data_IF_076414988587
#
_entry.id   IF_076414988587
#
_cell.length_a   1.000
_cell.length_b   1.000
_cell.length_c   1.000
_cell.angle_alpha   90.00
_cell.angle_beta   90.00
_cell.angle_gamma   90.00
#
_symmetry.space_group_name_H-M   'P 1'
#
loop_
_entity.id
_entity.type
_entity.pdbx_description
1 polymer ?
#
# COMPACT_ATOMS: atom_id res chain seq x y z
N UNK A 1 41.67 -38.26 -42.59
CA UNK A 1 40.88 -36.97 -43.09
C UNK A 1 39.78 -37.63 -43.26
N UNK A 2 38.52 -37.48 -42.68
CA UNK A 2 37.09 -37.28 -43.02
C UNK A 2 36.56 -36.46 -41.61
N UNK A 3 36.29 -34.77 -41.75
CA UNK A 3 35.60 -34.02 -41.56
C UNK A 3 33.74 -34.20 -41.82
N UNK A 4 33.90 -34.36 -40.55
CA UNK A 4 31.94 -34.91 -40.52
C UNK A 4 31.46 -33.50 -39.91
N UNK A 5 31.52 -32.54 -40.76
CA UNK A 5 30.37 -31.41 -40.29
C UNK A 5 28.47 -31.83 -40.47
N UNK A 6 28.60 -32.20 -38.70
CA UNK A 6 27.15 -31.85 -38.29
C UNK A 6 27.02 -30.99 -37.37
N UNK A 7 26.83 -30.03 -37.61
CA UNK A 7 25.68 -28.85 -36.84
C UNK A 7 25.63 -28.80 -35.44
N UNK A 8 26.09 -27.90 -34.77
CA UNK A 8 25.91 -27.50 -33.45
C UNK A 8 24.22 -27.17 -33.85
N UNK A 9 23.50 -28.43 -32.93
CA UNK A 9 21.85 -27.51 -32.51
C UNK A 9 22.27 -27.19 -31.19
N UNK A 10 23.14 -25.84 -30.44
CA UNK A 10 22.58 -25.24 -29.75
C UNK A 10 20.88 -24.58 -29.51
N UNK A 11 20.55 -25.58 -28.66
CA UNK A 11 19.24 -26.03 -28.20
C UNK A 11 19.45 -24.70 -26.83
N UNK A 12 19.52 -23.25 -27.13
CA UNK A 12 19.03 -22.07 -26.63
C UNK A 12 17.26 -22.42 -25.76
N UNK A 13 17.84 -23.68 -25.42
CA UNK A 13 16.96 -23.64 -23.99
C UNK A 13 16.54 -22.33 -23.52
N UNK A 14 16.33 -21.08 -23.60
CA UNK A 14 15.60 -19.98 -23.05
C UNK A 14 14.16 -20.14 -22.37
N UNK A 15 14.57 -21.01 -21.48
CA UNK A 15 13.78 -21.55 -20.53
C UNK A 15 13.69 -20.43 -19.62
N UNK A 16 11.93 -20.19 -19.69
CA UNK A 16 11.30 -18.89 -18.77
C UNK A 16 11.93 -17.67 -18.69
N UNK A 17 10.57 -16.34 -19.57
CA UNK A 17 10.81 -15.20 -19.30
C UNK A 17 11.03 -14.79 -17.60
N UNK A 18 11.83 -14.12 -17.34
CA UNK A 18 12.43 -14.21 -16.07
C UNK A 18 10.91 -13.21 -15.30
N UNK A 19 10.07 -13.81 -14.99
CA UNK A 19 9.07 -13.15 -14.19
C UNK A 19 8.58 -13.21 -13.11
N UNK A 20 9.05 -12.14 -12.25
CA UNK A 20 9.67 -11.96 -11.22
C UNK A 20 9.76 -10.71 -10.10
N UNK A 21 8.89 -9.40 -10.91
CA UNK A 21 8.98 -8.47 -10.16
C UNK A 21 9.48 -8.40 -9.22
N UNK A 22 8.38 -8.87 -8.15
CA UNK A 22 8.49 -8.57 -6.79
C UNK A 22 9.98 -9.43 -6.22
N UNK A 23 9.92 -10.82 -6.66
CA UNK A 23 11.55 -11.31 -6.22
C UNK A 23 12.99 -10.79 -6.52
N UNK A 24 12.57 -10.00 -7.77
CA UNK A 24 13.61 -8.99 -8.15
C UNK A 24 13.95 -7.45 -6.89
N UNK A 25 12.35 -7.08 -6.91
CA UNK A 25 12.62 -5.78 -5.78
C UNK A 25 13.33 -6.42 -4.76
N UNK A 26 12.73 -7.72 -4.02
CA UNK A 26 13.31 -7.78 -2.93
C UNK A 26 14.94 -8.19 -3.07
N UNK A 27 15.14 -8.72 -3.61
CA UNK A 27 16.61 -9.08 -4.23
C UNK A 27 17.68 -7.55 -4.40
N UNK A 28 17.03 -6.83 -4.39
CA UNK A 28 17.17 -5.46 -4.87
C UNK A 28 17.05 -4.17 -3.32
N UNK A 29 17.01 -5.03 -2.28
CA UNK A 29 16.70 -4.32 -1.14
C UNK A 29 14.85 -3.80 -0.89
N UNK A 30 14.47 -4.05 -1.78
CA UNK A 30 12.84 -3.08 -1.13
C UNK A 30 11.93 -3.89 -1.09
N UNK A 31 10.66 -3.69 -0.04
CA UNK A 31 9.94 -4.12 0.47
C UNK A 31 8.90 -5.43 -0.23
N UNK A 32 8.32 -4.31 -1.48
CA UNK A 32 7.63 -5.16 -2.33
C UNK A 32 7.15 -4.94 -3.74
N UNK A 33 7.43 -5.29 -4.76
CA UNK A 33 6.42 -4.82 -5.81
C UNK A 33 4.83 -5.55 -5.81
N UNK A 34 4.34 -4.75 -6.25
CA UNK A 34 2.98 -4.94 -5.91
C UNK A 34 1.83 -4.44 -7.40
N UNK A 35 0.47 -4.74 -6.94
CA UNK A 35 -0.46 -4.43 -7.81
C UNK A 35 -1.76 -3.94 -7.10
N UNK A 36 -2.44 -3.19 -7.72
CA UNK A 36 -3.64 -3.12 -7.60
C UNK A 36 -4.61 -3.91 -8.36
N UNK A 37 -5.86 -4.50 -7.72
CA UNK A 37 -6.90 -5.72 -8.67
C UNK A 37 -8.19 -5.08 -7.70
N UNK A 38 -9.22 -5.42 -8.56
CA UNK A 38 -10.50 -5.59 -7.91
C UNK A 38 -11.59 -6.45 -8.16
N UNK A 39 -12.49 -6.79 -7.31
CA UNK A 39 -13.11 -8.44 -7.42
C UNK A 39 -13.55 -8.71 -8.86
N UNK A 40 -14.49 -8.00 -9.64
CA UNK A 40 -14.60 -8.37 -10.92
C UNK A 40 -13.15 -8.87 -11.81
N UNK A 41 -11.81 -8.89 -11.77
CA UNK A 41 -11.64 -8.79 -12.50
C UNK A 41 -11.02 -10.42 -11.80
N UNK A 42 -10.87 -10.76 -10.74
CA UNK A 42 -10.34 -12.21 -10.08
C UNK A 42 -11.14 -13.34 -10.71
N UNK A 43 -12.12 -12.72 -11.53
CA UNK A 43 -12.96 -14.02 -12.17
C UNK A 43 -12.49 -14.36 -13.37
N UNK A 44 -11.53 -13.85 -13.87
CA UNK A 44 -10.61 -13.98 -15.24
C UNK A 44 -9.58 -15.09 -14.48
N UNK A 45 -9.84 -15.98 -14.89
CA UNK A 45 -8.36 -17.45 -14.76
C UNK A 45 -6.97 -16.74 -15.48
N UNK A 46 -6.89 -16.43 -16.27
CA UNK A 46 -5.67 -15.96 -17.13
C UNK A 46 -5.07 -14.69 -16.43
N UNK A 47 -6.04 -13.94 -15.62
CA UNK A 47 -5.90 -12.22 -15.22
C UNK A 47 -5.40 -12.98 -13.60
N UNK A 48 -5.93 -14.27 -13.06
CA UNK A 48 -5.64 -14.05 -11.74
C UNK A 48 -4.07 -15.07 -11.74
N UNK A 49 -3.98 -16.35 -12.50
CA UNK A 49 -3.02 -16.49 -12.79
C UNK A 49 -1.81 -16.14 -12.42
N UNK A 50 -1.23 -14.95 -13.28
CA UNK A 50 -0.68 -13.47 -12.64
C UNK A 50 -0.72 -13.00 -11.45
N UNK A 51 -1.85 -12.46 -10.89
CA UNK A 51 -2.19 -12.09 -9.93
C UNK A 51 -1.74 -12.58 -8.53
N UNK A 52 -2.30 -13.75 -8.39
CA UNK A 52 -1.60 -14.57 -7.35
C UNK A 52 -0.15 -14.91 -7.18
N UNK A 53 0.66 -14.91 -8.23
CA UNK A 53 2.06 -15.70 -7.85
C UNK A 53 2.55 -14.38 -7.06
N UNK A 54 3.19 -14.64 -5.89
CA UNK A 54 3.96 -13.88 -5.11
C UNK A 54 5.46 -13.12 -5.67
N UNK A 55 5.84 -14.31 -6.62
CA UNK A 55 7.15 -13.54 -7.79
C UNK A 55 6.82 -12.65 -8.35
N UNK A 56 5.44 -12.36 -8.88
CA UNK A 56 5.48 -10.99 -9.83
C UNK A 56 4.72 -10.21 -8.54
N UNK A 57 3.98 -10.42 -7.82
CA UNK A 57 3.30 -9.27 -6.97
C UNK A 57 3.41 -9.59 -5.64
N UNK A 58 4.07 -9.08 -4.73
CA UNK A 58 4.43 -9.29 -3.52
C UNK A 58 3.34 -8.79 -2.41
N UNK A 59 2.13 -7.93 -2.95
CA UNK A 59 1.53 -6.92 -2.44
C UNK A 59 0.36 -6.70 -3.46
N UNK A 60 -0.91 -6.75 -2.59
CA UNK A 60 -2.11 -6.53 -3.15
C UNK A 60 -3.00 -4.98 -2.86
N UNK A 61 -3.59 -4.34 -3.46
CA UNK A 61 -4.07 -3.23 -3.28
C UNK A 61 -5.91 -3.06 -3.80
N UNK A 62 -6.77 -3.35 -3.01
CA UNK A 62 -8.32 -3.64 -3.32
C UNK A 62 -8.54 -2.11 -4.16
N UNK A 63 -8.79 -1.68 -5.09
CA UNK A 63 -8.73 -1.02 -5.96
C UNK A 63 -9.82 -0.16 -5.26
N UNK A 64 -11.25 -0.58 -4.97
CA UNK A 64 -12.32 0.16 -4.63
C UNK A 64 -12.97 -0.61 -3.81
N UNK A 65 -12.49 -1.78 -3.04
CA UNK A 65 -13.52 -2.57 -1.90
C UNK A 65 -13.72 -2.10 -0.99
N UNK A 66 -12.55 -1.48 -0.43
CA UNK A 66 -12.49 -0.42 0.94
C UNK A 66 -12.88 0.57 1.03
N UNK A 67 -13.05 1.58 0.22
CA UNK A 67 -13.57 2.80 0.09
C UNK A 67 -15.40 3.05 0.89
N UNK A 68 -15.57 3.91 0.89
CA UNK A 68 -16.39 4.22 1.78
C UNK A 68 -17.91 4.13 1.64
N UNK A 69 -17.99 4.24 0.15
CA UNK A 69 -19.37 3.69 -0.08
C UNK A 69 -19.48 2.49 -0.48
N UNK A 70 -18.54 1.35 -0.51
CA UNK A 70 -18.50 -0.19 -0.18
C UNK A 70 -18.35 -0.61 0.88
N UNK A 71 -18.18 0.32 1.93
CA UNK A 71 -18.37 -0.40 3.59
C UNK A 71 -19.09 0.23 4.11
N UNK A 72 -19.99 1.17 3.86
CA UNK A 72 -20.86 1.98 4.94
C UNK A 72 -21.66 3.07 4.30
N UNK A 73 -22.42 2.22 3.12
CA UNK A 73 -23.02 2.89 1.92
C UNK A 73 -24.06 3.75 2.70
N UNK A 74 -24.55 3.23 3.84
CA UNK A 74 -25.79 3.66 4.88
C UNK A 74 -25.06 3.77 6.38
N UNK A 75 -25.25 5.28 6.90
CA UNK A 75 -24.71 5.47 8.30
C UNK A 75 -24.81 4.17 9.56
N UNK A 76 -24.11 3.93 10.12
CA UNK A 76 -23.70 3.00 10.83
C UNK A 76 -23.81 1.57 10.24
N UNK A 77 -24.05 1.54 8.90
CA UNK A 77 -24.40 -0.22 8.38
C UNK A 77 -22.89 -0.75 7.27
N UNK A 78 -22.19 -1.61 8.25
CA UNK A 78 -21.34 -1.88 7.55
C UNK A 78 -21.47 -3.09 6.87
N UNK A 79 -20.87 -3.25 5.77
CA UNK A 79 -20.64 -4.39 5.24
C UNK A 79 -19.38 -4.72 4.60
N UNK A 80 -18.90 -6.16 4.66
CA UNK A 80 -17.47 -6.28 4.30
C UNK A 80 -17.60 -7.76 3.41
N UNK A 81 -18.61 -8.17 2.69
CA UNK A 81 -18.57 -8.97 1.60
C UNK A 81 -18.13 -9.10 0.73
N UNK A 82 -18.09 -7.79 -0.45
CA UNK A 82 -17.21 -7.16 -1.24
C UNK A 82 -15.85 -6.61 -0.70
N UNK A 83 -15.36 -6.38 0.38
CA UNK A 83 -14.47 -5.58 0.60
C UNK A 83 -13.25 -6.45 1.00
N UNK A 84 -13.62 -8.03 1.67
CA UNK A 84 -13.20 -9.07 2.21
C UNK A 84 -12.38 -10.00 1.03
N UNK A 85 -12.74 -9.28 -0.56
CA UNK A 85 -12.40 -10.44 -1.16
C UNK A 85 -11.21 -10.38 -2.15
N UNK A 86 -10.80 -9.42 -1.95
CA UNK A 86 -9.31 -9.09 -2.62
C UNK A 86 -7.94 -9.03 -1.05
N UNK A 87 -8.71 -8.88 0.11
CA UNK A 87 -7.40 -9.01 1.43
C UNK A 87 -7.54 -10.68 1.39
N UNK A 88 -8.59 -11.23 1.55
CA UNK A 88 -8.76 -13.15 1.39
C UNK A 88 -7.95 -13.52 0.62
N UNK A 89 -8.13 -13.40 -0.83
CA UNK A 89 -6.83 -13.48 -2.00
C UNK A 89 -5.74 -13.55 -1.54
N UNK A 90 -5.49 -11.88 -0.76
CA UNK A 90 -3.42 -11.70 -0.86
C UNK A 90 -3.32 -12.75 0.39
N UNK A 91 -3.87 -12.57 1.38
CA UNK A 91 -3.54 -13.57 2.89
C UNK A 91 -3.67 -14.60 1.98
N UNK A 92 -4.17 -15.52 1.06
CA UNK A 92 -4.15 -16.61 0.51
C UNK A 92 -3.14 -17.32 -0.52
N UNK A 93 -2.34 -16.39 -0.77
CA UNK A 93 -1.55 -16.20 -1.76
C UNK A 93 -0.06 -15.61 -1.09
N UNK A 94 -0.01 -15.71 0.16
CA UNK A 94 0.95 -15.12 1.12
C UNK A 94 1.94 -13.62 0.52
N UNK A 95 1.16 -12.50 0.19
CA UNK A 95 1.07 -11.28 -0.48
C UNK A 95 0.62 -10.63 1.02
N UNK A 96 1.17 -9.16 0.63
CA UNK A 96 0.93 -8.01 1.63
C UNK A 96 -0.05 -7.62 1.07
N UNK A 97 -0.76 -6.45 2.29
CA UNK A 97 -2.11 -6.16 1.93
C UNK A 97 -1.74 -4.35 2.23
N UNK A 98 -1.72 -3.26 1.48
CA UNK A 98 -1.97 -2.33 1.36
C UNK A 98 -3.39 -1.82 1.21
N UNK A 99 -3.73 -1.67 2.56
CA UNK A 99 -5.84 -0.81 2.51
C UNK A 99 -5.90 0.38 2.44
N UNK A 100 -6.73 0.30 1.36
CA UNK A 100 -6.93 2.19 0.60
C UNK A 100 -8.62 2.31 0.55
N UNK A 101 -9.05 3.39 0.97
CA UNK A 101 -8.57 4.15 1.74
C UNK A 101 -9.58 4.73 2.00
N UNK A 102 -9.48 5.12 3.97
CA UNK A 102 -10.15 5.26 5.22
C UNK A 102 -10.99 6.50 4.81
N UNK A 103 -10.21 8.01 4.17
CA UNK A 103 -10.74 9.35 3.96
C UNK A 103 -10.44 10.14 2.44
N UNK A 104 -11.62 9.91 1.67
CA UNK A 104 -11.22 10.61 0.60
C UNK A 104 -12.23 11.22 -0.32
N UNK A 105 -12.20 12.35 -0.81
CA UNK A 105 -13.19 13.07 -1.61
C UNK A 105 -13.88 12.65 -2.34
N UNK A 106 -13.29 11.39 -2.89
CA UNK A 106 -14.51 10.63 -3.92
C UNK A 106 -14.87 9.08 -3.34
N UNK A 107 -16.17 8.89 -3.91
CA UNK A 107 -16.55 7.37 -3.16
C UNK A 107 -16.55 7.83 -1.84
N UNK A 108 -16.56 8.57 -1.18
CA UNK A 108 -17.23 8.79 -0.06
C UNK A 108 -18.95 9.42 -0.46
N UNK A 109 -19.67 8.10 0.62
CA UNK A 109 -21.01 8.30 0.48
C UNK A 109 -22.05 9.57 0.78
N UNK A 110 -23.20 9.80 0.12
CA UNK A 110 -23.68 10.73 -0.26
C UNK A 110 -24.42 11.38 1.34
N UNK A 111 -24.86 10.36 2.22
CA UNK A 111 -25.11 11.01 3.42
C UNK A 111 -24.02 11.57 4.04
N UNK A 112 -22.72 11.27 4.04
CA UNK A 112 -21.93 11.82 4.55
C UNK A 112 -21.53 13.50 4.00
N UNK A 113 -21.27 12.99 2.37
CA UNK A 113 -20.95 14.59 1.59
C UNK A 113 -22.19 15.72 1.59
N UNK A 114 -23.10 14.98 1.94
CA UNK A 114 -24.41 15.85 1.87
C UNK A 114 -25.38 16.56 3.09
N UNK A 115 -24.94 15.99 4.49
CA UNK A 115 -24.76 15.65 5.73
C UNK A 115 -24.47 17.64 6.16
N UNK A 116 -25.20 17.97 6.59
CA UNK A 116 -24.78 19.58 7.50
C UNK A 116 -24.55 18.97 8.98
N UNK A 117 -23.22 18.50 9.02
CA UNK A 117 -22.89 18.35 10.09
C UNK A 117 -22.24 19.91 11.21
N UNK A 118 -22.22 19.62 12.82
CA UNK A 118 -21.35 19.92 13.98
C UNK A 118 -20.35 19.52 13.75
N UNK A 119 -19.32 19.76 14.51
CA UNK A 119 -18.05 19.59 14.78
C UNK A 119 -17.85 18.07 15.17
N UNK A 120 -18.80 17.61 16.31
CA UNK A 120 -18.67 16.80 17.28
C UNK A 120 -19.34 15.76 16.15
N UNK A 121 -20.61 15.97 15.13
CA UNK A 121 -20.78 15.11 14.74
C UNK A 121 -20.10 14.63 13.45
N UNK A 122 -19.14 15.22 13.23
CA UNK A 122 -18.69 14.83 11.74
C UNK A 122 -17.11 14.09 12.30
N UNK A 123 -16.58 14.84 13.79
CA UNK A 123 -15.86 13.36 14.67
C UNK A 123 -16.70 12.27 14.88
N UNK A 124 -17.33 12.32 15.29
CA UNK A 124 -18.52 10.76 15.82
C UNK A 124 -18.42 10.46 14.43
N UNK A 125 -18.97 10.89 12.82
CA UNK A 125 -18.91 9.95 11.84
C UNK A 125 -17.41 9.62 11.34
N UNK A 126 -16.54 10.26 11.49
CA UNK A 126 -15.25 10.07 11.11
C UNK A 126 -14.65 9.25 12.13
N UNK A 127 -14.78 8.77 13.07
CA UNK A 127 -13.74 7.79 14.47
C UNK A 127 -15.08 6.41 14.23
N UNK A 128 -16.40 6.62 13.92
CA UNK A 128 -16.75 5.58 13.69
C UNK A 128 -16.93 4.42 13.03
N UNK A 129 -16.24 5.23 11.35
CA UNK A 129 -15.98 4.87 10.02
C UNK A 129 -14.97 3.69 10.20
N UNK A 130 -13.66 4.77 10.93
CA UNK A 130 -12.23 4.36 11.11
C UNK A 130 -12.55 3.42 12.27
N UNK A 131 -12.68 3.35 13.10
CA UNK A 131 -12.98 2.21 14.38
C UNK A 131 -13.59 1.01 13.67
N UNK A 132 -14.46 1.00 12.76
CA UNK A 132 -15.39 -0.41 12.06
C UNK A 132 -14.27 -0.96 11.38
N UNK A 133 -13.72 -0.21 9.85
CA UNK A 133 -13.21 -0.30 9.36
C UNK A 133 -11.82 -1.43 9.38
N UNK A 134 -11.36 -0.08 10.04
CA UNK A 134 -9.79 -0.77 10.23
C UNK A 134 -9.49 -1.92 11.60
N UNK A 135 -10.92 -1.72 12.44
CA UNK A 135 -11.23 -2.90 13.36
C UNK A 135 -11.13 -4.03 12.88
N UNK A 136 -12.01 -4.43 11.66
CA UNK A 136 -12.58 -5.31 10.70
C UNK A 136 -10.85 -5.86 10.24
N UNK A 137 -10.35 -5.03 9.63
CA UNK A 137 -9.01 -5.56 9.21
C UNK A 137 -7.51 -5.44 9.84
N UNK A 138 -8.25 -5.43 11.31
CA UNK A 138 -6.34 -5.42 12.14
C UNK A 138 -5.93 -6.58 11.88
N UNK A 139 -4.17 -6.04 12.00
CA UNK A 139 -3.63 -6.96 11.31
C UNK A 139 -3.23 -7.91 10.17
N UNK A 140 -4.03 -7.02 9.16
CA UNK A 140 -4.33 -8.05 7.46
C UNK A 140 -3.61 -7.29 7.26
N UNK A 141 -3.60 -5.45 7.45
CA UNK A 141 -3.19 -4.32 6.48
C UNK A 141 -1.37 -4.33 6.64
N UNK A 142 -0.86 -4.23 5.62
CA UNK A 142 0.31 -3.70 5.72
C UNK A 142 0.25 -2.14 6.25
N UNK A 143 -0.21 -1.69 5.48
CA UNK A 143 -0.20 -0.31 5.60
C UNK A 143 -1.76 0.08 5.21
N UNK A 144 -2.09 1.16 5.63
CA UNK A 144 -3.51 1.85 5.85
C UNK A 144 -3.14 3.60 4.49
N UNK A 145 -3.68 3.50 3.23
CA UNK A 145 -3.74 5.22 3.08
C UNK A 145 -4.92 5.70 3.93
N UNK A 146 -4.47 6.37 5.21
CA UNK A 146 -5.46 7.30 6.03
C UNK A 146 -6.56 8.12 4.96
N UNK A 147 -5.63 9.19 4.66
CA UNK A 147 -6.32 10.38 4.10
C UNK A 147 -5.75 10.31 2.88
N UNK A 148 -6.83 10.31 1.64
CA UNK A 148 -6.52 10.44 0.17
C UNK A 148 -6.60 11.69 -0.52
N UNK A 149 -5.45 12.43 -1.32
CA UNK A 149 -5.70 13.63 -1.98
C UNK A 149 -6.52 14.76 -1.20
N UNK A 150 -5.82 14.91 -0.30
CA UNK A 150 -6.13 16.50 0.30
C UNK A 150 -6.04 17.43 0.10
N UNK A 151 -4.89 17.35 -0.93
CA UNK A 151 -4.72 18.89 -1.59
C UNK A 151 -4.58 19.01 -2.65
N UNK A 152 -5.21 19.84 -3.24
CA UNK A 152 -5.18 20.20 -4.62
C UNK A 152 -4.53 21.04 -5.54
N UNK A 153 -4.58 21.18 -6.97
CA UNK A 153 -3.30 20.74 -7.91
C UNK A 153 -2.88 22.56 -7.72
N UNK A 154 -3.62 23.38 -6.92
CA UNK A 154 -3.06 24.75 -6.98
C UNK A 154 -2.35 25.07 -5.84
N UNK A 155 -2.34 23.81 -4.72
CA UNK A 155 -1.30 23.48 -3.28
C UNK A 155 -2.16 24.20 -2.78
N UNK A 156 -3.61 24.51 -2.53
CA UNK A 156 -4.80 24.27 -1.36
C UNK A 156 -5.11 23.16 -0.45
N UNK A 157 -5.47 23.38 0.83
CA UNK A 157 -6.35 21.94 1.01
C UNK A 157 -7.64 21.80 0.27
N UNK A 158 -8.04 21.01 0.10
CA UNK A 158 -9.21 20.33 -0.65
C UNK A 158 -10.54 20.66 0.51
N UNK A 159 -11.50 21.51 -0.47
CA UNK A 159 -12.71 22.11 0.36
C UNK A 159 -13.68 20.57 0.15
N UNK A 160 -13.01 19.96 1.05
CA UNK A 160 -14.29 18.50 1.42
C UNK A 160 -15.40 18.72 2.25
N UNK A 161 -16.33 17.68 2.65
CA UNK A 161 -17.01 18.10 4.06
C UNK A 161 -16.45 17.88 5.29
N UNK A 162 -15.26 17.42 5.11
CA UNK A 162 -14.44 17.07 6.12
C UNK A 162 -13.55 17.84 6.73
N UNK A 163 -12.39 18.50 5.52
CA UNK A 163 -12.00 19.90 5.66
C UNK A 163 -13.09 21.54 6.14
N UNK A 164 -14.61 21.35 5.46
CA UNK A 164 -15.26 22.64 5.60
C UNK A 164 -15.65 22.61 7.73
N UNK A 165 -15.51 21.09 8.08
CA UNK A 165 -16.18 21.58 9.09
C UNK A 165 -15.62 21.49 10.41
N UNK A 166 -14.24 20.94 9.81
CA UNK A 166 -13.24 20.17 11.11
C UNK A 166 -11.43 21.18 10.83
N UNK A 167 -11.80 21.71 9.53
CA UNK A 167 -10.23 22.28 9.65
C UNK A 167 -9.21 20.90 9.10
N UNK A 168 -7.97 21.24 9.42
CA UNK A 168 -6.91 20.05 9.37
C UNK A 168 -7.46 19.05 10.40
N UNK A 169 -8.11 19.55 11.59
CA UNK A 169 -8.34 18.37 12.24
C UNK A 169 -9.00 16.91 12.20
N UNK A 170 -9.51 17.06 10.92
CA UNK A 170 -9.81 16.18 10.58
C UNK A 170 -8.66 14.64 10.37
N UNK A 171 -7.48 15.32 9.58
CA UNK A 171 -6.44 14.55 9.57
C UNK A 171 -6.02 13.99 10.54
N UNK A 172 -5.72 15.08 11.47
CA UNK A 172 -4.95 14.14 12.61
C UNK A 172 -5.69 13.55 13.86
N UNK A 173 -7.69 13.44 13.74
CA UNK A 173 -8.20 12.58 13.82
C UNK A 173 -8.07 11.38 13.43
N UNK A 174 -8.29 11.72 12.32
CA UNK A 174 -8.46 9.82 11.11
C UNK A 174 -6.95 8.97 11.72
N UNK A 175 -5.61 9.99 11.74
CA UNK A 175 -4.41 8.88 11.77
C UNK A 175 -4.23 8.61 13.49
N UNK A 176 -4.69 9.48 14.15
CA UNK A 176 -4.51 9.18 16.03
C UNK A 176 -6.25 7.80 16.01
N UNK A 177 -7.17 7.69 15.27
CA UNK A 177 -8.15 6.66 15.40
C UNK A 177 -7.51 5.42 15.01
N UNK A 178 -7.02 5.72 13.50
CA UNK A 178 -6.59 4.36 13.12
C UNK A 178 -5.62 3.74 13.41
N UNK A 179 -4.61 4.64 14.21
CA UNK A 179 -3.11 3.78 14.95
C UNK A 179 -4.02 3.33 16.56
N UNK A 180 -4.73 3.92 16.99
CA UNK A 180 -5.52 3.57 18.56
C UNK A 180 -5.79 1.91 18.01
N UNK A 181 -6.65 1.72 16.58
CA UNK A 181 -7.30 0.74 16.49
C UNK A 181 -5.91 -1.02 16.26
N UNK A 182 -5.17 -0.01 15.74
CA UNK A 182 -4.25 -1.30 14.81
C UNK A 182 -2.62 -0.89 14.81
N UNK A 183 -2.29 -0.37 15.98
CA UNK A 183 -0.65 0.35 16.25
C UNK A 183 0.15 -0.26 14.98
N UNK A 184 0.23 -1.88 14.27
CA UNK A 184 1.05 -2.08 13.91
C UNK A 184 1.10 -1.76 12.54
N UNK A 185 0.15 -1.40 11.83
CA UNK A 185 -0.02 -0.80 10.97
C UNK A 185 0.49 0.46 10.32
N UNK A 186 1.45 0.63 9.55
CA UNK A 186 1.84 1.83 8.51
C UNK A 186 0.76 2.64 7.95
N UNK A 187 0.98 4.07 8.28
CA UNK A 187 0.02 4.86 8.32
C UNK A 187 0.30 5.78 7.50
N UNK A 188 -0.78 6.05 6.20
CA UNK A 188 0.20 6.69 5.02
C UNK A 188 -0.86 7.92 4.15
N UNK A 189 -0.60 9.04 4.21
CA UNK A 189 -0.90 9.90 3.67
C UNK A 189 -0.92 9.86 1.92
N UNK A 190 -1.58 9.43 1.33
CA UNK A 190 -1.21 9.82 0.00
C UNK A 190 -1.89 10.85 -1.61
N UNK A 191 -1.26 10.93 -2.31
CA UNK A 191 -1.80 11.97 -3.25
C UNK A 191 -1.06 11.50 -4.71
N UNK A 192 -1.60 11.96 -5.39
CA UNK A 192 -0.81 12.41 -6.67
C UNK A 192 -0.40 14.00 -7.06
N UNK A 193 0.54 14.01 -8.26
CA UNK A 193 0.90 14.97 -8.80
C UNK A 193 1.80 15.61 -7.65
N UNK A 194 2.45 14.87 -6.48
CA UNK A 194 3.05 15.19 -5.71
C UNK A 194 4.74 14.14 -5.57
N UNK A 195 4.79 14.26 -6.76
CA UNK A 195 6.29 13.67 -7.27
C UNK A 195 7.15 14.25 -8.07
N UNK A 196 7.13 15.23 -8.33
CA UNK A 196 8.09 16.72 -8.99
C UNK A 196 7.90 17.73 -8.01
N UNK A 197 8.88 18.75 -8.51
CA UNK A 197 8.50 20.26 -7.20
C UNK A 197 7.48 21.43 -7.69
N UNK A 198 6.33 20.82 -7.17
CA UNK A 198 4.98 22.08 -7.66
C UNK A 198 4.60 22.63 -6.41
N UNK A 199 3.42 23.40 -6.26
CA UNK A 199 2.67 24.17 -5.33
C UNK A 199 2.13 22.94 -4.47
N UNK A 200 1.66 21.79 -5.21
CA UNK A 200 0.80 20.50 -4.67
C UNK A 200 2.01 19.97 -3.63
N UNK A 201 3.10 19.43 -4.27
CA UNK A 201 4.02 19.16 -3.33
C UNK A 201 4.48 19.71 -2.36
N UNK A 202 4.71 20.77 -2.38
CA UNK A 202 5.07 21.91 -1.67
C UNK A 202 4.14 22.25 0.02
N UNK A 203 3.00 21.75 -0.61
CA UNK A 203 1.61 21.90 0.48
C UNK A 203 1.60 20.51 1.29
N UNK A 204 1.84 19.30 0.72
CA UNK A 204 1.84 18.26 0.84
C UNK A 204 3.30 17.89 2.30
N UNK A 205 4.41 19.09 1.96
CA UNK A 205 5.58 19.09 3.05
C UNK A 205 5.34 19.81 4.16
N UNK A 206 3.96 21.07 3.50
CA UNK A 206 3.51 21.34 4.73
C UNK A 206 2.71 20.32 5.99
N UNK A 207 1.86 19.48 4.87
CA UNK A 207 1.08 19.14 5.75
C UNK A 207 1.50 17.85 6.60
N UNK A 208 2.48 17.51 6.14
CA UNK A 208 3.15 16.03 6.86
C UNK A 208 4.06 16.73 8.16
N UNK A 209 4.44 17.83 7.91
CA UNK A 209 5.16 18.81 9.05
C UNK A 209 3.83 19.06 9.88
N UNK A 210 2.90 19.71 9.62
CA UNK A 210 1.85 19.68 10.51
C UNK A 210 1.39 18.55 11.64
N UNK A 211 1.43 17.50 10.74
CA UNK A 211 0.92 16.36 11.12
C UNK A 211 1.80 16.12 12.50
N UNK A 212 3.10 16.20 12.07
CA UNK A 212 4.08 15.74 12.80
C UNK A 212 4.51 16.60 13.92
N UNK A 213 3.95 18.00 14.37
CA UNK A 213 3.52 18.62 14.96
C UNK A 213 2.76 18.44 15.96
N UNK A 214 1.74 18.14 15.47
CA UNK A 214 0.39 17.64 16.37
C UNK A 214 0.53 16.08 16.62
N UNK A 215 1.58 15.75 16.51
CA UNK A 215 2.19 14.14 17.14
C UNK A 215 1.26 13.06 16.42
N UNK A 216 0.81 13.39 15.41
CA UNK A 216 0.05 12.42 14.47
C UNK A 216 0.82 10.97 13.90
N UNK A 217 -0.04 9.63 14.40
CA UNK A 217 1.20 8.77 13.95
C UNK A 217 1.06 8.84 12.09
N UNK A 218 1.94 9.38 11.61
CA UNK A 218 2.32 9.16 10.24
C UNK A 218 3.66 8.42 9.82
N UNK A 219 3.20 7.66 9.22
CA UNK A 219 4.32 6.26 9.07
C UNK A 219 5.08 6.71 7.39
N UNK A 220 4.26 6.87 6.94
CA UNK A 220 4.73 7.25 5.19
C UNK A 220 3.88 8.22 4.52
N UNK A 221 4.50 8.46 2.92
CA UNK A 221 3.41 9.60 1.82
C UNK A 221 3.96 8.31 0.71
N UNK A 222 2.47 8.38 0.42
CA UNK A 222 2.28 7.27 -1.36
C UNK A 222 2.60 8.78 -2.40
N UNK A 223 3.45 8.26 -3.06
CA UNK A 223 3.27 9.26 -4.53
C UNK A 223 2.30 8.13 -5.35
N UNK A 224 1.06 8.43 -5.62
CA UNK A 224 0.13 7.79 -6.62
C UNK A 224 1.24 7.47 -7.98
N UNK A 225 1.91 8.27 -8.23
CA UNK A 225 2.76 8.27 -10.00
C UNK A 225 1.76 7.60 -11.02
N UNK A 226 0.73 8.59 -11.15
CA UNK A 226 0.11 8.35 -12.74
C UNK A 226 0.71 9.59 -13.16
N UNK A 227 1.00 9.28 -14.75
CA UNK A 227 1.85 9.76 -15.37
C UNK A 227 1.15 9.80 -16.90
N UNK A 228 1.88 10.99 -17.40
CA UNK A 228 1.06 10.60 -18.72
C UNK A 228 3.27 10.51 -19.75
N UNK A 229 2.68 9.61 -21.28
CA UNK A 229 3.51 9.60 -22.09
C UNK A 229 4.34 10.77 -22.73
N UNK A 230 5.02 11.18 -22.72
CA UNK A 230 5.81 12.69 -23.30
C UNK A 230 5.78 13.60 -21.85
N UNK A 231 5.64 13.45 -20.99
CA UNK A 231 4.89 14.54 -19.97
C UNK A 231 5.65 13.89 -18.40
N UNK A 232 7.15 13.36 -18.73
CA UNK A 232 7.29 12.69 -16.99
C UNK A 232 8.47 13.94 -16.16
N UNK A 233 8.19 13.76 -15.02
CA UNK A 233 9.69 14.23 -14.21
C UNK A 233 10.99 13.88 -14.73
N UNK A 234 11.89 14.66 -14.31
CA UNK A 234 13.15 13.40 -14.99
C UNK A 234 13.12 12.74 -13.68
N UNK A 235 14.02 11.87 -13.51
CA UNK A 235 14.65 10.75 -12.41
C UNK A 235 15.19 11.62 -11.46
N UNK A 236 15.69 12.66 -11.53
CA UNK A 236 16.53 13.57 -10.60
C UNK A 236 15.64 14.17 -9.73
N UNK A 237 14.39 14.83 -10.36
CA UNK A 237 13.14 15.44 -9.84
C UNK A 237 12.35 14.25 -8.91
N UNK A 238 12.41 13.41 -9.27
CA UNK A 238 11.72 12.06 -8.64
C UNK A 238 12.39 11.96 -7.62
N UNK A 239 13.55 11.92 -7.08
CA UNK A 239 14.55 11.27 -6.55
C UNK A 239 14.59 12.69 -5.51
N UNK A 240 14.72 13.86 -6.01
CA UNK A 240 14.68 15.08 -5.18
C UNK A 240 13.76 14.98 -4.14
N UNK A 241 12.01 14.98 -4.88
CA UNK A 241 11.11 14.42 -4.07
C UNK A 241 10.38 14.33 -3.43
N UNK A 242 11.09 12.47 -3.43
CA UNK A 242 10.99 11.60 -2.76
C UNK A 242 12.07 11.61 -0.98
N UNK A 243 13.31 11.99 -1.55
CA UNK A 243 14.33 12.44 -0.08
C UNK A 243 13.34 13.68 0.59
N UNK A 244 12.81 14.49 -0.19
CA UNK A 244 12.14 15.51 0.63
C UNK A 244 11.54 14.67 1.78
N UNK A 245 10.47 14.04 1.46
CA UNK A 245 9.61 13.65 2.56
C UNK A 245 10.62 12.30 3.43
N UNK A 246 11.33 11.79 2.88
CA UNK A 246 11.99 10.70 3.55
C UNK A 246 12.77 11.77 4.32
N UNK A 247 13.83 12.98 3.81
CA UNK A 247 14.60 13.87 5.17
C UNK A 247 13.09 14.25 6.44
N UNK A 248 11.66 14.14 6.34
CA UNK A 248 10.95 14.10 6.86
C UNK A 248 10.94 12.87 8.04
N UNK A 249 11.53 11.90 7.75
CA UNK A 249 11.95 10.80 8.67
C UNK A 249 10.58 10.04 8.18
N UNK A 250 10.00 10.06 7.42
CA UNK A 250 8.58 9.36 6.58
C UNK A 250 9.21 8.02 5.74
N UNK A 251 8.59 7.25 5.39
CA UNK A 251 8.51 6.45 4.50
C UNK A 251 8.03 6.76 2.99
N UNK A 252 8.53 6.25 2.17
CA UNK A 252 7.81 6.43 0.44
C UNK A 252 7.50 5.52 0.25
N UNK A 253 6.57 4.91 -0.49
CA UNK A 253 6.38 4.06 -1.83
C UNK A 253 5.61 4.84 -2.89
N UNK A 254 5.58 4.29 -3.70
CA UNK A 254 4.53 5.06 -5.33
C UNK A 254 3.67 3.76 -5.43
N UNK A 255 2.35 4.26 -5.23
CA UNK A 255 0.87 3.65 -4.44
C UNK A 255 0.06 2.86 -5.90
N UNK A 256 0.20 3.86 -6.84
CA UNK A 256 -1.16 3.57 -7.91
C UNK A 256 -0.36 4.24 -9.29
N UNK A 257 1.27 3.45 -9.47
CA UNK A 257 1.95 3.62 -10.23
C UNK A 257 0.84 3.26 -11.95
N UNK A 258 0.79 4.01 -12.89
CA UNK A 258 0.66 4.05 -14.06
C UNK A 258 1.49 4.86 -15.10
N UNK A 259 1.53 4.82 -16.23
CA UNK A 259 2.14 6.00 -17.96
C UNK A 259 0.82 5.49 -18.83
N UNK A 260 -0.03 6.34 -19.14
CA UNK A 260 -1.13 6.32 -20.01
C UNK A 260 -0.46 7.53 -21.08
N UNK A 261 -0.77 6.88 -22.16
CA UNK A 261 -1.11 7.73 -23.63
C UNK A 261 -1.96 8.44 -23.49
N UNK A 262 -2.00 9.49 -24.20
CA UNK A 262 -3.53 10.62 -23.97
C UNK A 262 -3.76 10.18 -25.64
N UNK A 263 -3.77 9.51 -26.20
CA UNK A 263 -4.34 9.41 -27.86
C UNK A 263 -3.42 7.58 -28.39
N UNK A 264 -4.60 6.81 -28.81
CA UNK A 264 -4.57 5.39 -28.77
C UNK A 264 -5.22 5.55 -30.50
N UNK A 265 -4.16 4.48 -31.32
CA UNK A 265 -2.72 3.40 -30.79
C UNK A 265 -2.01 4.27 -30.60
N UNK A 266 -1.18 3.45 -29.67
CA UNK A 266 0.33 4.01 -29.54
C UNK A 266 1.03 4.11 -30.21
N UNK A 267 2.31 4.46 -30.65
CA UNK A 267 3.20 4.21 -31.62
C UNK A 267 4.27 3.29 -31.12
N UNK A 268 5.17 3.05 -32.07
CA UNK A 268 6.37 2.06 -31.27
C UNK A 268 7.22 2.60 -30.20
N UNK A 269 7.54 4.01 -30.70
CA UNK A 269 8.04 5.11 -30.18
C UNK A 269 7.75 5.55 -28.87
N UNK A 270 6.36 6.06 -28.78
CA UNK A 270 5.51 5.88 -27.83
C UNK A 270 5.94 4.74 -26.89
N UNK A 271 5.75 3.41 -26.74
CA UNK A 271 6.02 2.64 -26.37
C UNK A 271 7.71 2.32 -25.20
N UNK A 272 8.57 2.63 -26.35
CA UNK A 272 9.71 3.13 -25.35
C UNK A 272 10.01 4.27 -24.57
N UNK A 273 8.98 5.37 -24.87
CA UNK A 273 9.38 6.41 -24.47
C UNK A 273 8.12 5.86 -22.68
N UNK A 274 7.52 5.69 -22.83
CA UNK A 274 6.50 4.88 -21.50
C UNK A 274 7.45 3.29 -20.62
N UNK A 275 8.59 3.13 -21.85
CA UNK A 275 9.59 1.88 -21.01
C UNK A 275 10.43 3.04 -20.00
N UNK A 276 11.27 3.81 -20.98
CA UNK A 276 11.53 4.60 -19.98
C UNK A 276 11.03 5.42 -18.76
N UNK A 277 9.97 5.86 -18.99
CA UNK A 277 9.17 6.43 -18.00
C UNK A 277 9.05 5.75 -16.87
N UNK A 278 8.39 4.30 -16.78
CA UNK A 278 8.65 3.06 -15.71
C UNK A 278 10.17 2.76 -15.02
N UNK A 279 10.69 2.71 -16.15
CA UNK A 279 12.69 2.61 -15.92
C UNK A 279 12.90 4.07 -14.76
N UNK A 280 12.03 5.13 -15.25
CA UNK A 280 13.09 6.46 -14.01
C UNK A 280 11.76 6.29 -12.60
N UNK A 281 10.96 6.04 -12.92
CA UNK A 281 10.34 5.65 -11.39
C UNK A 281 10.62 4.80 -10.85
N UNK A 282 11.45 3.69 -11.55
CA UNK A 282 12.06 2.26 -10.72
C UNK A 282 13.53 2.95 -10.11
N UNK A 283 14.23 3.56 -10.90
CA UNK A 283 15.63 3.95 -10.78
C UNK A 283 15.68 5.14 -9.18
N UNK A 284 14.70 6.00 -9.40
CA UNK A 284 14.49 7.06 -8.44
C UNK A 284 13.83 6.32 -6.82
N UNK A 285 12.83 5.30 -6.96
CA UNK A 285 13.06 4.70 -5.86
C UNK A 285 13.84 3.43 -5.21
N UNK A 286 14.58 3.19 -5.93
CA UNK A 286 15.95 2.09 -6.16
C UNK A 286 16.94 3.41 -5.17
N UNK A 287 17.30 4.32 -6.04
CA UNK A 287 18.17 5.33 -5.17
C UNK A 287 17.72 6.27 -3.86
N UNK A 288 16.51 5.80 -3.56
CA UNK A 288 16.21 6.60 -1.95
C UNK A 288 15.64 5.32 -0.84
N UNK A 289 16.82 5.31 0.18
CA UNK A 289 16.34 4.40 0.71
C UNK A 289 15.18 4.47 1.59
N UNK A 290 14.60 5.18 1.73
CA UNK A 290 13.40 5.22 2.45
C UNK A 290 12.52 4.79 1.65
N UNK A 291 12.43 4.35 0.18
CA UNK A 291 11.84 4.29 -0.64
C UNK A 291 11.40 2.37 -0.60
N UNK A 292 10.35 2.40 -0.33
CA UNK A 292 9.76 0.71 0.24
C UNK A 292 9.44 -0.02 -0.93
N UNK A 293 9.08 0.75 -1.90
CA UNK A 293 8.26 -0.28 -3.16
C UNK A 293 7.77 0.33 -3.86
N UNK A 294 6.79 -0.12 -4.67
CA UNK A 294 5.81 0.15 -5.80
C UNK A 294 4.66 -0.68 -6.20
N UNK A 295 3.30 -0.27 -6.37
CA UNK A 295 2.18 -0.58 -6.52
C UNK A 295 2.15 -0.37 -7.94
N UNK A 296 2.12 -0.82 -8.68
CA UNK A 296 1.20 -0.28 -10.27
C UNK A 296 -0.55 -0.37 -10.35
N UNK A 297 -1.35 0.77 -10.99
CA UNK A 297 -2.35 0.07 -10.80
C UNK A 297 -3.30 -0.32 -11.27
N UNK A 298 -3.38 -1.58 -11.16
CA UNK A 298 -3.24 -3.21 -12.16
C UNK A 298 -2.38 -2.62 -13.21
N UNK A 299 -2.16 -4.11 -13.73
CA UNK A 299 -0.77 -4.23 -14.26
C UNK A 299 -0.86 -4.82 -15.60
N UNK A 300 -2.46 -4.79 -16.23
CA UNK A 300 -3.07 -5.01 -17.49
C UNK A 300 -3.61 -3.85 -18.15
N UNK A 301 -3.46 -3.35 -19.78
CA UNK A 301 -4.52 -2.34 -20.07
C UNK A 301 -5.75 -2.89 -19.96
N UNK A 302 -6.22 -4.40 -20.22
CA UNK A 302 -7.59 -5.11 -20.29
C UNK A 302 -8.52 -4.53 -18.80
N UNK A 303 -7.98 -3.93 -17.89
CA UNK A 303 -8.33 -3.65 -16.24
C UNK A 303 -8.53 -2.69 -16.13
N UNK A 304 -7.29 -1.67 -16.78
CA UNK A 304 -6.96 -0.40 -16.90
C UNK A 304 -7.89 0.87 -16.71
N UNK A 305 -7.94 1.00 -14.98
CA UNK A 305 -9.33 2.26 -14.94
C UNK A 305 -8.73 3.68 -15.91
N UNK A 306 -7.84 4.01 -16.86
CA UNK A 306 -7.46 4.81 -17.25
C UNK A 306 -8.77 5.52 -18.49
N UNK A 307 -9.19 4.50 -19.43
CA UNK A 307 -10.12 4.62 -20.57
C UNK A 307 -11.19 5.15 -20.43
N UNK A 308 -11.70 4.37 -18.77
CA UNK A 308 -13.21 4.97 -17.94
C UNK A 308 -13.41 6.29 -17.69
N UNK A 309 -12.35 6.98 -16.91
CA UNK A 309 -11.52 8.13 -16.58
C UNK A 309 -11.14 8.93 -17.77
N UNK A 310 -10.51 8.57 -18.32
CA UNK A 310 -9.80 9.67 -20.00
C UNK A 310 -10.39 9.36 -20.82
N UNK A 311 -11.57 8.82 -21.39
CA UNK A 311 -12.13 8.82 -22.75
C UNK A 311 -11.31 8.83 -24.20
N UNK A 312 -10.50 7.57 -24.96
CA UNK A 312 -9.36 8.21 -25.80
C UNK A 312 -8.00 8.32 -25.31
N UNK A 313 -7.28 8.14 -24.17
CA UNK A 313 -6.52 7.56 -23.64
C UNK A 313 -6.72 6.21 -22.86
N UNK A 314 -5.54 5.54 -22.58
CA UNK A 314 -5.11 4.15 -22.45
C UNK A 314 -3.65 3.84 -22.43
N UNK A 315 -3.47 2.14 -22.57
CA UNK A 315 -2.17 1.76 -22.47
C UNK A 315 -1.43 2.21 -21.60
N UNK A 316 -2.09 2.05 -20.38
CA UNK A 316 -0.88 2.69 -19.27
C UNK A 316 0.06 1.51 -18.65
N UNK A 317 -0.41 0.40 -18.61
CA UNK A 317 -0.13 -0.41 -17.80
C UNK A 317 0.97 -1.23 -18.05
N UNK A 318 1.86 -2.24 -17.88
CA UNK A 318 2.99 -3.14 -17.68
C UNK A 318 2.52 -4.00 -19.10
N UNK A 319 1.32 -4.32 -19.01
CA UNK A 319 1.15 -5.44 -19.95
C UNK A 319 0.21 -5.08 -20.77
N UNK A 320 -0.13 -5.61 -22.11
CA UNK A 320 -1.40 -4.80 -23.06
C UNK A 320 -2.19 -5.86 -22.30
N UNK A 321 -3.68 -5.56 -23.56
CA UNK A 321 -4.86 -6.23 -23.25
C UNK A 321 -4.82 -7.69 -23.50
N UNK A 322 -4.05 -8.04 -23.87
CA UNK A 322 -3.71 -9.72 -24.18
C UNK A 322 -2.95 -10.45 -23.35
N UNK A 323 -2.77 -9.60 -21.86
CA UNK A 323 -1.86 -10.19 -21.30
C UNK A 323 -0.25 -10.09 -21.49
N UNK A 324 -0.02 -9.89 -22.72
CA UNK A 324 1.62 -9.77 -23.05
C UNK A 324 2.04 -8.68 -22.52
N UNK A 325 3.19 -8.81 -22.34
CA UNK A 325 4.41 -7.87 -21.72
C UNK A 325 4.74 -6.70 -22.68
N UNK A 326 4.90 -5.67 -22.11
CA UNK A 326 5.02 -4.54 -23.70
C UNK A 326 6.66 -4.19 -22.72
N UNK A 327 7.10 -3.15 -23.81
CA UNK A 327 8.27 -3.19 -23.78
C UNK A 327 8.88 -2.23 -22.11
N UNK A 328 8.23 -1.66 -21.56
CA UNK A 328 7.84 -1.14 -20.33
C UNK A 328 8.11 -1.95 -18.76
N UNK A 329 8.26 -3.82 -19.42
CA UNK A 329 7.96 -4.27 -18.39
C UNK A 329 9.41 -4.90 -18.52
N UNK A 330 9.96 -4.67 -19.48
CA UNK A 330 11.05 -5.08 -19.78
C UNK A 330 12.66 -4.26 -19.31
N UNK A 331 11.48 -2.94 -19.48
CA UNK A 331 12.88 -2.12 -18.25
C UNK A 331 12.87 -1.93 -17.39
N UNK A 332 11.47 -1.86 -17.01
CA UNK A 332 11.30 -2.59 -15.27
C UNK A 332 12.64 -3.58 -14.68
N UNK A 333 12.27 -5.00 -15.32
CA UNK A 333 12.69 -5.78 -14.93
C UNK A 333 14.77 -5.86 -15.04
N UNK A 334 14.94 -5.05 -16.00
CA UNK A 334 16.47 -4.55 -16.59
C UNK A 334 16.96 -3.74 -14.98
N UNK A 335 16.15 -2.41 -14.83
CA UNK A 335 16.23 -1.92 -13.85
C UNK A 335 16.49 -2.44 -12.18
N UNK A 336 15.61 -3.53 -12.48
CA UNK A 336 15.61 -4.03 -10.79
C UNK A 336 16.68 -5.40 -10.96
N UNK A 337 17.19 -5.92 -12.13
CA UNK A 337 18.11 -6.64 -12.41
C UNK A 337 19.82 -6.33 -11.88
N UNK A 338 19.82 -4.62 -12.77
CA UNK A 338 20.82 -3.74 -12.84
C UNK A 338 21.56 -3.76 -11.27
N UNK A 339 20.10 -3.81 -10.25
CA UNK A 339 20.31 -2.85 -8.83
C UNK A 339 20.80 -4.19 -7.91
N UNK A 340 20.31 -5.10 -8.35
CA UNK A 340 20.73 -7.09 -7.89
C UNK A 340 21.90 -6.70 -8.09
N UNK A 341 22.69 -6.64 -9.32
CA UNK A 341 24.04 -6.76 -9.41
C UNK A 341 24.80 -5.86 -8.93
N UNK A 342 24.27 -4.62 -8.51
CA UNK A 342 25.11 -3.50 -7.88
C UNK A 342 25.27 -3.97 -6.39
N UNK A 343 24.43 -4.67 -6.02
CA UNK A 343 23.98 -4.87 -4.22
C UNK A 343 24.85 -6.12 -4.61
N UNK A 344 25.70 -6.79 -5.14
CA UNK A 344 25.68 -8.34 -5.10
C UNK A 344 27.31 -7.79 -5.15
N UNK A 345 28.17 -6.99 -5.86
CA UNK A 345 29.68 -6.66 -6.21
C UNK A 345 29.55 -5.58 -5.19
N UNK A 346 29.12 -4.63 -4.21
CA UNK A 346 29.30 -4.06 -3.01
C UNK A 346 29.54 -4.78 -1.83
N UNK A 347 28.85 -5.70 -2.05
CA UNK A 347 29.01 -6.72 -0.94
C UNK A 347 29.97 -7.79 -0.99
N UNK A 348 30.65 -7.63 -2.42
CA UNK A 348 31.67 -8.98 -2.58
C UNK A 348 33.30 -8.34 -2.48
N UNK A 349 32.94 -6.72 -2.35
CA UNK A 349 34.31 -6.02 -2.13
C UNK A 349 34.35 -5.77 -0.28
N UNK A 350 33.82 -5.96 0.15
CA UNK A 350 33.61 -5.62 1.46
C UNK A 350 34.25 -6.70 2.82
N UNK A 351 34.51 -7.82 1.99
CA UNK A 351 35.52 -8.70 2.66
C UNK A 351 36.63 -8.47 3.11
N UNK A 352 36.72 -8.32 4.49
CA UNK A 352 38.21 -7.58 4.98
C UNK A 352 38.95 -8.91 4.74
N UNK A 353 40.31 -7.96 3.62
CA UNK A 353 41.22 -8.71 3.68
C UNK A 353 41.98 -8.96 5.21
N UNK A 354 41.99 -10.56 5.61
CA UNK A 354 42.88 -10.72 6.53
C UNK A 354 44.67 -10.60 6.25
N UNK A 355 44.56 -9.29 6.95
CA UNK A 355 45.99 -9.33 7.05
C UNK A 355 47.17 -10.62 8.20
N UNK A 356 47.47 -10.83 7.12
CA UNK A 356 48.29 -11.83 8.47
C UNK A 356 49.26 -10.73 8.91
N UNK A 357 49.35 -10.76 10.21
CA UNK A 357 50.17 -10.06 11.09
C UNK A 357 51.31 -11.34 11.62
N UNK A 358 52.59 -11.18 10.97
CA UNK A 358 53.83 -12.01 11.55
C UNK A 358 53.64 -12.04 13.13
N UNK A 359 53.10 -12.93 13.36
CA UNK A 359 53.84 -12.81 14.99
C UNK A 359 55.20 -12.86 15.27
N UNK A 360 56.11 -11.82 15.89
CA UNK A 360 57.26 -12.24 16.93
C UNK A 360 56.89 -12.65 17.92
N UNK A 361 57.34 -13.71 18.01
CA UNK A 361 57.82 -14.32 19.31
C UNK A 361 58.97 -13.99 20.01
N UNK A 362 58.43 -12.99 21.35
CA UNK A 362 59.20 -12.98 22.34
C UNK A 362 58.77 -13.48 23.84
N UNK A 363 59.81 -13.91 24.43
CA UNK A 363 59.77 -15.39 25.23
C UNK A 363 59.52 -14.22 27.06
N UNK A 364 58.71 -14.85 27.71
CA UNK A 364 58.13 -14.28 28.94
C UNK A 364 59.53 -14.55 30.03
N UNK A 365 59.64 -13.16 30.28
CA UNK A 365 60.57 -12.81 31.96
C UNK A 365 59.27 -12.31 33.06
N UNK A 366 59.02 -13.34 33.95
CA UNK A 366 58.08 -13.23 35.24
C UNK A 366 59.00 -12.37 35.86
N UNK A 367 58.36 -11.51 36.35
CA UNK A 367 58.31 -11.01 37.87
C UNK A 367 57.32 -10.58 38.91
N UNK A 368 57.19 -11.34 39.74
CA UNK A 368 55.88 -11.51 40.52
C UNK A 368 56.62 -10.37 41.84
N UNK A 369 55.79 -9.37 42.29
CA UNK A 369 55.56 -8.74 43.49
C UNK A 369 54.26 -8.89 43.68
N UNK A 370 53.73 -9.61 44.50
CA UNK A 370 52.66 -9.22 45.52
C UNK A 370 52.32 -8.12 46.69
N UNK A 371 51.48 -7.57 46.83
CA UNK A 371 50.96 -7.28 47.75
C UNK A 371 49.37 -7.03 48.29
N UNK A 372 49.44 -7.34 48.98
CA UNK A 372 47.79 -7.34 49.84
C UNK A 372 47.13 -6.20 50.13
N UNK A 373 45.76 -6.34 49.74
CA UNK A 373 44.48 -5.72 51.01
C UNK A 373 45.01 -3.79 51.56
N UNK A 374 43.69 -3.47 51.00
CA UNK A 374 42.41 -2.87 52.00
C UNK A 374 41.67 -2.39 51.87
N UNK A 375 40.48 -2.47 52.50
CA UNK A 375 38.81 -1.76 52.30
C UNK A 375 39.06 -0.80 52.90
N UNK A 376 38.39 0.40 52.31
CA UNK A 376 37.20 1.26 53.55
C UNK A 376 36.10 1.73 52.77
N UNK A 377 34.90 1.44 53.97
CA UNK A 377 33.62 2.22 53.70
C UNK A 377 33.51 3.00 54.64
N UNK A 378 32.57 4.13 54.96
CA UNK A 378 31.63 4.81 55.93
C UNK A 378 30.94 6.06 54.91
N UNK A 379 30.02 6.54 54.92
CA UNK A 379 29.14 6.56 55.88
C UNK A 379 28.75 7.44 56.54
N UNK A 380 27.97 8.87 56.51
CA UNK A 380 27.15 9.49 57.40
C UNK A 380 25.85 10.18 57.15
N UNK A 381 24.58 10.24 57.21
CA UNK A 381 24.17 9.28 58.41
C UNK A 381 22.01 10.51 58.36
N UNK A 382 21.55 9.28 59.02
CA UNK A 382 20.10 9.04 59.61
C UNK A 382 19.46 10.14 59.62
N UNK A 383 17.72 10.04 59.45
CA UNK A 383 16.49 9.52 59.98
C UNK A 383 16.04 10.18 61.35
N UNK A 384 15.03 10.06 61.89
CA UNK A 384 13.82 9.94 61.44
C UNK A 384 12.04 9.61 61.71
N UNK A 385 11.41 8.80 61.73
CA UNK A 385 10.09 9.13 62.06
C UNK A 385 8.79 9.63 61.60
N UNK A 386 7.62 9.46 61.07
CA UNK A 386 6.51 8.34 62.29
C UNK A 386 5.28 7.88 60.94
N UNK A 387 4.79 6.56 61.39
CA UNK A 387 3.85 5.79 60.99
C UNK A 387 2.24 6.93 61.09
N UNK A 388 1.53 6.53 60.66
CA UNK A 388 0.27 5.96 61.04
C UNK A 388 -0.77 5.58 60.10
N UNK A 389 -1.86 4.45 60.38
CA UNK A 389 -2.81 3.72 59.95
C UNK A 389 -3.74 4.21 59.42
N UNK A 390 -4.35 3.49 58.52
CA UNK A 390 -6.40 3.32 58.66
C UNK A 390 -6.43 2.83 57.18
N UNK A 391 -7.00 1.38 56.65
CA UNK A 391 -8.03 0.37 57.27
C UNK A 391 -9.47 1.21 57.23
N UNK A 392 -10.32 1.00 56.25
CA UNK A 392 -11.53 0.36 56.71
C UNK A 392 -11.83 -0.83 55.70
N UNK A 393 -12.52 -1.57 56.11
CA UNK A 393 -12.96 -2.65 55.30
C UNK A 393 -15.03 -2.45 55.27
N UNK A 394 -15.57 -3.33 54.27
CA UNK A 394 -16.66 -4.25 54.79
C UNK A 394 -17.03 -4.33 53.19
N UNK A 395 -17.21 -5.44 52.35
CA UNK A 395 -17.56 -6.64 52.38
C UNK A 395 -19.41 -7.02 52.36
N UNK A 396 -19.68 -7.23 51.16
CA UNK A 396 -21.21 -8.62 51.40
C UNK A 396 -21.13 -8.69 50.05
N UNK A 397 -20.94 -9.85 49.35
CA UNK A 397 -21.53 -10.86 49.19
C UNK A 397 -22.90 -11.34 48.29
N UNK A 398 -22.60 -11.80 47.32
CA UNK A 398 -23.97 -13.22 47.09
C UNK A 398 -23.90 -13.38 45.51
N UNK A 399 -22.60 -14.67 45.28
CA UNK A 399 -23.27 -16.09 45.01
C UNK A 399 -24.36 -16.24 44.26
N UNK A 400 -25.03 -16.28 42.91
CA UNK A 400 -25.07 -17.72 42.29
C UNK A 400 -24.79 -18.10 41.17
N UNK A 401 -24.38 -19.16 40.97
CA UNK A 401 -24.07 -20.38 39.88
C UNK A 401 -25.24 -21.18 39.76
N UNK A 402 -25.79 -21.35 38.42
CA UNK A 402 -26.39 -22.05 38.06
C UNK A 402 -26.28 -22.57 36.61
N UNK A 403 -25.77 -23.87 36.73
CA UNK A 403 -25.38 -24.63 35.28
C UNK A 403 -25.86 -24.69 33.77
N UNK A 404 -25.00 -25.27 33.31
CA UNK A 404 -25.28 -25.26 31.36
C UNK A 404 -26.56 -26.33 31.16
N UNK A 405 -27.44 -26.01 29.97
CA UNK A 405 -27.84 -27.08 29.01
C UNK A 405 -27.04 -27.92 28.10
N UNK A 406 -27.33 -29.28 29.09
CA UNK A 406 -26.58 -30.24 27.60
C UNK A 406 -27.95 -30.73 27.10
N UNK A 407 -28.44 -31.36 25.54
CA UNK A 407 -28.57 -31.75 25.10
C UNK A 407 -28.01 -33.13 24.29
N UNK A 408 -27.80 -34.48 25.09
CA UNK A 408 -27.79 -35.43 24.22
C UNK A 408 -28.15 -36.04 23.23
N UNK A 409 -27.33 -36.82 22.21
CA UNK A 409 -27.42 -37.48 21.51
C UNK A 409 -28.18 -38.73 21.56
N UNK A 410 -29.32 -39.06 20.35
CA UNK A 410 -29.38 -40.35 20.46
C UNK A 410 -29.91 -41.39 19.32
N UNK A 411 -28.89 -41.83 19.17
CA UNK A 411 -28.42 -42.98 17.59
C UNK A 411 -29.83 -43.58 17.50
N UNK A 412 -29.84 -44.15 16.46
CA UNK A 412 -30.70 -45.26 15.65
C UNK A 412 -30.18 -45.67 14.27
N UNK A 413 -29.58 -46.86 14.29
CA UNK A 413 -29.21 -47.21 12.93
C UNK A 413 -30.39 -47.65 11.98
N UNK A 414 -30.41 -47.72 10.82
CA UNK A 414 -30.25 -48.62 9.84
C UNK A 414 -30.44 -48.52 8.69
N UNK A 415 -29.39 -49.35 7.59
CA UNK A 415 -28.96 -49.36 6.00
C UNK A 415 -30.43 -48.58 4.88
N UNK A 416 -29.00 -48.07 4.13
CA UNK A 416 -28.91 -48.60 2.75
C UNK A 416 -30.21 -48.23 1.94
N UNK A 417 -29.92 -47.06 0.66
CA UNK A 417 -30.97 -47.97 -1.25
C UNK A 417 -30.05 -46.70 -1.68
N UNK A 418 -29.16 -47.03 -2.81
CA UNK A 418 -28.51 -45.73 -3.55
C UNK A 418 -30.26 -45.54 -4.58
N UNK A 419 -30.08 -44.51 -4.77
CA UNK A 419 -31.42 -43.79 -5.25
C UNK A 419 -30.89 -42.77 -5.85
N UNK A 420 -30.52 -42.15 -7.35
CA UNK A 420 -29.90 -40.46 -7.66
C UNK A 420 -31.57 -39.96 -8.01
N UNK A 421 -31.45 -38.64 -7.70
CA UNK A 421 -32.63 -37.36 -7.65
C UNK A 421 -31.72 -35.96 -8.27
N UNK A 422 -32.69 -35.39 -8.36
CA UNK A 422 -31.26 -34.50 -9.17
C UNK A 422 -31.14 -32.79 -9.00
N UNK A 423 -30.02 -32.30 -9.07
CA UNK A 423 -29.85 -30.90 -8.93
C UNK A 423 -31.06 -30.04 -9.61
N UNK A 424 -31.15 -28.80 -8.43
CA UNK A 424 -31.98 -28.01 -9.42
C UNK A 424 -30.85 -26.69 -10.07
N UNK A 425 -31.87 -26.54 -11.65
CA UNK A 425 -31.30 -25.67 -12.19
C UNK A 425 -31.62 -23.96 -11.82
N UNK A 426 -30.60 -23.52 -11.26
CA UNK A 426 -31.25 -22.06 -10.96
C UNK A 426 -30.58 -21.07 -12.33
N UNK A 427 -31.98 -20.87 -13.01
CA UNK A 427 -32.03 -19.92 -14.11
C UNK A 427 -31.50 -18.94 -13.82
N UNK A 428 -30.44 -18.10 -14.36
CA UNK A 428 -29.16 -16.72 -14.00
C UNK A 428 -30.57 -15.44 -14.16
N UNK A 429 -30.89 -14.81 -12.89
CA UNK A 429 -31.56 -13.40 -12.99
C UNK A 429 -30.70 -12.43 -13.71
N UNK A 430 -30.54 -11.95 -14.89
CA UNK A 430 -29.59 -10.50 -15.60
C UNK A 430 -30.39 -9.41 -14.67
N UNK A 431 -29.20 -9.26 -13.37
CA UNK A 431 -29.35 -7.36 -13.05
C UNK A 431 -28.83 -6.75 -14.40
N UNK A 432 -29.98 -5.56 -14.99
CA UNK A 432 -29.51 -4.65 -15.77
C UNK A 432 -28.38 -3.69 -15.17
N UNK A 433 -27.80 -3.16 -15.05
CA UNK A 433 -27.05 -1.69 -14.72
C UNK A 433 -28.34 -0.51 -14.49
N UNK A 434 -28.70 0.07 -13.48
CA UNK A 434 -29.43 1.10 -13.62
C UNK A 434 -28.86 2.85 -14.72
N UNK A 435 -29.63 3.03 -15.31
CA UNK A 435 -29.18 3.62 -16.27
C UNK A 435 -28.84 5.28 -15.13
N UNK A 436 -27.92 5.99 -15.72
CA UNK A 436 -27.45 7.07 -14.77
C UNK A 436 -28.35 8.51 -15.35
N UNK A 437 -28.77 8.89 -14.01
CA UNK A 437 -29.66 9.85 -14.47
C UNK A 437 -29.91 10.96 -15.12
N UNK A 438 -30.88 11.76 -15.71
CA UNK A 438 -30.40 12.71 -17.11
C UNK A 438 -29.76 13.87 -16.04
N UNK A 439 -30.29 13.95 -14.62
CA UNK A 439 -29.31 15.06 -14.28
C UNK A 439 -28.36 14.99 -13.41
N UNK A 440 -27.39 13.59 -13.77
CA UNK A 440 -25.98 12.93 -13.42
C UNK A 440 -25.76 13.42 -14.63
N UNK A 441 -25.74 13.17 -15.53
CA UNK A 441 -25.19 13.58 -17.04
C UNK A 441 -25.28 14.70 -17.25
N UNK A 442 -25.82 15.62 -16.99
CA UNK A 442 -25.87 17.52 -17.10
C UNK A 442 -24.88 17.61 -15.96
N UNK A 443 -24.79 17.01 -14.82
CA UNK A 443 -24.08 17.89 -14.09
C UNK A 443 -22.37 17.25 -14.17
N UNK A 444 -21.73 15.51 -14.65
CA UNK A 444 -21.02 15.49 -15.53
C UNK A 444 -20.62 16.25 -16.68
N UNK A 445 -21.27 16.31 -17.53
CA UNK A 445 -20.89 17.75 -18.57
C UNK A 445 -20.39 18.69 -17.63
N UNK A 446 -21.29 19.36 -16.74
CA UNK A 446 -20.51 20.47 -17.01
C UNK A 446 -19.22 20.73 -15.83
N UNK A 447 -18.88 19.40 -15.19
CA UNK A 447 -17.97 19.58 -14.69
C UNK A 447 -16.40 18.95 -15.72
N UNK A 448 -16.66 18.34 -16.71
CA UNK A 448 -15.63 18.16 -17.82
C UNK A 448 -15.31 19.49 -18.79
N UNK A 449 -16.40 20.26 -18.57
CA UNK A 449 -16.76 21.44 -19.17
C UNK A 449 -15.72 22.79 -18.58
N UNK A 450 -15.83 22.25 -16.88
CA UNK A 450 -14.42 22.98 -16.23
C UNK A 450 -13.13 22.25 -16.47
N UNK A 451 -12.73 21.33 -16.22
CA UNK A 451 -12.01 20.65 -16.07
C UNK A 451 -10.95 20.94 -17.79
N UNK A 452 -11.64 21.16 -18.91
CA UNK A 452 -11.15 21.08 -19.92
C UNK A 452 -11.06 22.92 -20.40
N UNK A 453 -11.68 23.25 -19.40
CA UNK A 453 -10.95 24.82 -19.03
C UNK A 453 -9.61 24.96 -18.46
N UNK A 454 -9.34 24.81 -17.56
CA UNK A 454 -8.38 24.43 -16.72
C UNK A 454 -7.31 24.12 -17.84
N UNK A 455 -7.45 22.87 -18.09
CA UNK A 455 -6.37 22.33 -18.79
C UNK A 455 -5.99 23.48 -20.10
N UNK A 456 -7.02 24.10 -20.43
CA UNK A 456 -6.71 25.24 -21.34
C UNK A 456 -5.92 26.38 -20.98
N UNK A 457 -6.03 26.44 -19.98
CA UNK A 457 -5.41 27.66 -18.82
C UNK A 457 -3.93 27.48 -18.28
N UNK A 458 -3.73 25.84 -18.23
CA UNK A 458 -2.79 25.67 -17.92
C UNK A 458 -1.49 25.62 -19.21
N UNK A 459 -2.04 25.04 -20.70
CA UNK A 459 -1.24 25.55 -21.91
C UNK A 459 -0.82 26.82 -22.71
N UNK A 460 -1.52 27.51 -21.48
CA UNK A 460 -0.85 29.34 -22.29
C UNK A 460 -0.15 29.99 -21.24
#
# INVERSE_FOLDING_TARGET
MRVSIASLALLALADNVSANLHSLAVAAGKKYFGTATDNNELADSSYTAITKDPKYFGQITPANGQKWDYTESRQGVFQYSYADVVPRFAKTNGQLVRCHTLLYRSQTPTWVTSGSWSKDQMTAVIKTHIENLVGHYKGQCYSWDVVNEAVDDEGQYRETVFYKVLGLDHITLAFNTAHAVDPEAKLYYNDYNIENPNPKQKKTVELVKYLQAAKAPLHGVGLQGHFIVGSMPSQADLETVANEFAGLGVDVAYTELDVKFTKLPYTGEGLQEQADAYAAVVKACLNVDACVGWTIWDWTDKYSWVPNTFPGQGGACLFDSNLKPKPAYDAVVAALEAAVKKSASTQSASTPTATATTDVSLKPTSTVVSTSVAESAQSTGAAPVTNTTATETASATSSDVIAPVTTAARGGEVSGVYGSLPVPTQTAVSVSPTPISPCERKRFRRMKKREAMAARKASA
#
